data_IF_720717712760
#
_entry.id   IF_720717712760
#
_cell.length_a   1.000
_cell.length_b   1.000
_cell.length_c   1.000
_cell.angle_alpha   90.00
_cell.angle_beta   90.00
_cell.angle_gamma   90.00
#
_symmetry.space_group_name_H-M   'P 1'
#
loop_
_entity.id
_entity.type
_entity.pdbx_description
1 polymer ?
#
# COMPACT_ATOMS: atom_id res chain seq x y z
N UNK A 1 -31.80 2.34 -9.16
CA UNK A 1 -32.05 1.30 -7.82
C UNK A 1 -30.76 0.81 -7.24
N UNK A 2 -29.88 1.01 -7.48
CA UNK A 2 -28.07 0.14 -7.26
C UNK A 2 -27.86 1.99 -6.24
N UNK A 3 -27.98 3.00 -7.75
CA UNK A 3 -27.29 4.35 -7.10
C UNK A 3 -27.85 4.91 -5.55
N UNK A 4 -29.13 4.77 -5.68
CA UNK A 4 -29.93 4.71 -4.35
C UNK A 4 -29.76 4.77 -3.01
N UNK A 5 -29.54 3.16 -3.32
CA UNK A 5 -29.06 2.33 -2.17
C UNK A 5 -27.65 2.13 -1.52
N UNK A 6 -26.77 3.04 -2.48
CA UNK A 6 -25.62 3.14 -2.12
C UNK A 6 -25.07 4.63 -1.90
N UNK A 7 -26.04 5.60 -1.76
CA UNK A 7 -26.11 6.80 -1.45
C UNK A 7 -26.68 7.07 0.42
N UNK A 8 -27.54 5.91 0.39
CA UNK A 8 -28.37 5.87 1.80
C UNK A 8 -26.75 4.97 2.53
N UNK A 9 -25.91 4.21 2.17
CA UNK A 9 -25.07 3.33 2.51
C UNK A 9 -23.78 4.11 2.76
N UNK A 10 -24.12 5.54 2.44
CA UNK A 10 -23.10 6.25 2.31
C UNK A 10 -21.35 5.90 1.40
N UNK A 11 -21.82 5.07 0.78
CA UNK A 11 -20.84 4.58 -0.32
C UNK A 11 -20.81 5.85 -1.29
N UNK A 12 -20.31 7.05 -1.08
CA UNK A 12 -20.67 7.88 -2.41
C UNK A 12 -19.23 8.14 -2.40
N UNK A 13 -19.23 7.90 -3.95
CA UNK A 13 -17.79 8.50 -5.05
C UNK A 13 -16.63 9.29 -3.89
N UNK A 14 -16.87 10.37 -3.38
CA UNK A 14 -15.98 10.57 -2.67
C UNK A 14 -15.56 9.75 -1.27
N UNK A 15 -16.28 8.77 -0.86
CA UNK A 15 -15.25 7.94 -0.29
C UNK A 15 -14.41 7.16 -0.56
N UNK A 16 -15.01 6.42 -1.65
CA UNK A 16 -13.48 5.71 -2.61
C UNK A 16 -12.39 7.07 -3.30
N UNK A 17 -12.51 8.30 -3.64
CA UNK A 17 -11.91 9.35 -3.60
C UNK A 17 -10.30 9.25 -2.15
N UNK A 18 -11.50 9.72 -1.53
CA UNK A 18 -10.88 10.12 0.03
C UNK A 18 -10.11 8.51 0.66
N UNK A 19 -10.66 7.78 0.20
CA UNK A 19 -9.48 6.20 0.77
C UNK A 19 -8.44 5.94 0.09
N UNK A 20 -8.83 6.25 -1.22
CA UNK A 20 -7.34 5.86 -2.10
C UNK A 20 -6.44 7.23 -2.19
N UNK A 21 -6.71 8.19 -1.82
CA UNK A 21 -6.06 9.76 -0.79
C UNK A 21 -5.14 9.12 -0.07
N UNK A 22 -5.72 8.45 0.83
CA UNK A 22 -5.23 8.19 2.10
C UNK A 22 -4.14 6.76 2.12
N UNK A 23 -4.65 6.36 1.38
CA UNK A 23 -4.34 4.77 0.97
C UNK A 23 -2.87 5.46 0.43
N UNK A 24 -2.51 6.30 -0.45
CA UNK A 24 -1.56 6.56 -1.26
C UNK A 24 -0.42 7.00 -0.25
N UNK A 25 -1.32 8.41 0.42
CA UNK A 25 -0.26 8.65 1.37
C UNK A 25 0.38 7.91 2.68
N UNK A 26 -0.57 7.10 2.95
CA UNK A 26 -0.01 6.23 4.10
C UNK A 26 0.77 5.26 3.42
N UNK A 27 0.82 4.92 2.61
CA UNK A 27 1.34 3.95 1.32
C UNK A 27 3.12 4.42 1.26
N UNK A 28 3.24 6.05 1.13
CA UNK A 28 4.59 6.52 0.88
C UNK A 28 4.93 7.23 2.09
N UNK A 29 4.45 7.12 3.04
CA UNK A 29 4.83 7.92 4.47
C UNK A 29 5.42 6.58 5.33
N UNK A 30 5.32 5.10 5.08
CA UNK A 30 5.40 3.80 6.15
C UNK A 30 6.18 3.08 5.08
N UNK A 31 7.59 3.92 4.35
CA UNK A 31 8.58 2.96 3.61
C UNK A 31 8.71 1.83 4.31
N UNK A 32 9.12 1.96 5.61
CA UNK A 32 9.87 0.97 6.22
C UNK A 32 8.53 0.11 6.62
N UNK A 33 7.67 0.06 6.87
CA UNK A 33 6.25 -1.07 7.72
C UNK A 33 6.28 -1.62 6.14
N UNK A 34 5.74 -0.80 5.07
CA UNK A 34 5.53 -1.23 3.51
C UNK A 34 6.56 -2.51 3.13
N UNK A 35 8.13 -2.18 3.42
CA UNK A 35 9.18 -3.34 3.09
C UNK A 35 8.91 -4.43 4.10
N UNK A 36 8.43 -3.97 5.37
CA UNK A 36 8.55 -5.62 5.78
C UNK A 36 6.98 -6.30 6.06
N UNK A 37 6.19 -5.48 5.54
CA UNK A 37 4.81 -6.19 4.47
C UNK A 37 5.13 -6.73 3.79
N UNK A 38 5.82 -6.07 2.53
CA UNK A 38 6.12 -7.15 1.59
C UNK A 38 7.47 -8.53 1.58
N UNK A 39 8.37 -8.14 3.10
CA UNK A 39 8.92 -9.28 3.28
C UNK A 39 8.10 -10.17 3.95
N UNK A 40 7.31 -10.19 5.12
CA UNK A 40 6.68 -11.20 5.75
C UNK A 40 5.40 -11.46 4.25
N UNK A 41 5.20 -10.99 3.32
CA UNK A 41 4.07 -11.63 2.69
C UNK A 41 4.94 -12.35 1.39
N UNK A 42 6.30 -12.39 1.27
CA UNK A 42 6.64 -13.10 0.43
C UNK A 42 7.67 -13.84 1.26
N UNK A 43 7.73 -14.22 2.39
CA UNK A 43 7.63 -15.58 3.10
C UNK A 43 6.62 -16.34 3.28
N UNK A 44 5.08 -15.57 3.70
CA UNK A 44 4.30 -16.83 3.53
C UNK A 44 3.76 -17.04 2.24
N UNK A 45 4.22 -16.21 1.29
CA UNK A 45 3.57 -16.96 0.39
C UNK A 45 4.57 -17.72 -0.38
N UNK A 46 6.07 -17.70 -0.14
CA UNK A 46 6.68 -19.21 0.26
C UNK A 46 6.52 -20.17 0.69
N UNK A 47 6.08 -20.66 1.91
CA UNK A 47 5.43 -21.60 3.03
C UNK A 47 4.38 -21.61 2.48
N UNK A 48 3.10 -21.13 1.49
CA UNK A 48 1.81 -21.44 1.04
C UNK A 48 2.63 -22.27 -0.04
N UNK A 49 3.28 -21.83 -0.72
CA UNK A 49 3.86 -22.78 -2.03
C UNK A 49 4.78 -23.69 -1.92
N UNK A 50 5.60 -24.00 -0.95
CA UNK A 50 6.28 -25.33 -0.21
C UNK A 50 5.09 -25.83 -0.25
N UNK A 51 3.86 -25.73 0.43
CA UNK A 51 2.92 -26.39 1.47
C UNK A 51 2.02 -27.48 0.12
N UNK A 52 2.05 -26.21 -1.04
CA UNK A 52 1.19 -27.07 -2.54
C UNK A 52 1.46 -27.55 -3.29
N UNK A 53 3.16 -27.98 -3.40
CA UNK A 53 3.92 -28.63 -4.06
C UNK A 53 4.84 -29.93 -3.67
N UNK A 54 5.25 -30.61 -4.37
CA UNK A 54 5.33 -31.75 -3.88
C UNK A 54 6.81 -31.42 -4.26
N UNK A 55 8.04 -32.07 -3.68
CA UNK A 55 9.37 -31.64 -3.33
C UNK A 55 10.25 -31.96 -5.29
N UNK A 56 9.44 -33.02 -5.76
CA UNK A 56 9.76 -33.18 -7.41
C UNK A 56 9.51 -32.22 -8.10
N UNK A 57 8.33 -31.46 -8.02
CA UNK A 57 8.62 -30.44 -8.69
C UNK A 57 8.96 -28.72 -8.30
N UNK A 58 9.49 -28.98 -6.89
CA UNK A 58 10.32 -27.80 -6.44
C UNK A 58 11.32 -27.89 -7.22
N UNK A 59 11.98 -28.55 -7.43
CA UNK A 59 13.21 -29.39 -7.92
C UNK A 59 13.70 -28.61 -9.41
N UNK A 60 12.25 -28.69 -10.01
CA UNK A 60 12.07 -28.26 -11.21
C UNK A 60 11.44 -26.59 -11.80
N UNK A 61 11.34 -26.51 -10.80
CA UNK A 61 11.36 -24.55 -10.86
C UNK A 61 12.11 -23.84 -11.81
N UNK A 62 11.87 -23.04 -12.86
CA UNK A 62 12.27 -22.08 -13.72
C UNK A 62 12.78 -21.48 -13.35
N UNK A 63 14.07 -20.49 -13.22
CA UNK A 63 14.27 -19.38 -13.09
C UNK A 63 13.21 -18.06 -13.12
N UNK A 64 12.90 -17.33 -12.25
CA UNK A 64 11.54 -16.61 -11.90
C UNK A 64 10.60 -16.91 -11.26
N UNK A 65 10.35 -17.99 -10.78
CA UNK A 65 9.97 -18.42 -9.83
C UNK A 65 9.21 -17.93 -8.61
N UNK A 66 10.16 -17.40 -7.67
CA UNK A 66 10.62 -16.70 -6.43
C UNK A 66 10.51 -14.66 -6.45
N UNK A 67 10.89 -14.48 -8.12
CA UNK A 67 10.27 -12.99 -8.63
C UNK A 67 8.64 -12.70 -8.71
N UNK A 68 8.03 -13.67 -9.09
CA UNK A 68 6.83 -13.73 -9.28
C UNK A 68 5.78 -13.87 -7.67
N UNK A 69 6.43 -14.22 -7.20
CA UNK A 69 6.13 -14.37 -5.67
C UNK A 69 6.41 -13.16 -5.02
N UNK A 70 7.30 -12.45 -4.99
CA UNK A 70 8.01 -10.83 -4.88
C UNK A 70 6.58 -10.08 -5.15
N UNK A 71 6.42 -10.21 -6.50
CA UNK A 71 5.81 -9.67 -7.29
C UNK A 71 4.03 -9.58 -6.42
N UNK A 72 3.77 -10.67 -6.46
CA UNK A 72 2.49 -11.01 -5.58
C UNK A 72 2.51 -10.64 -4.03
N UNK A 73 3.51 -10.46 -3.49
CA UNK A 73 3.74 -9.99 -2.28
C UNK A 73 3.97 -8.53 -2.15
N UNK A 74 4.21 -7.81 -3.11
CA UNK A 74 4.11 -6.24 -3.14
C UNK A 74 3.07 -5.92 -3.34
N UNK A 75 1.85 -6.66 -3.70
CA UNK A 75 0.57 -6.25 -4.05
C UNK A 75 -0.19 -6.16 -3.17
N UNK A 76 0.11 -8.00 -2.21
CA UNK A 76 -0.51 -8.36 -1.29
C UNK A 76 -0.52 -6.89 0.46
N UNK A 77 0.74 -6.42 0.03
CA UNK A 77 1.43 -5.52 1.06
C UNK A 77 0.37 -4.33 1.41
N UNK A 78 -0.60 -3.86 -0.18
CA UNK A 78 -0.94 -2.50 -0.06
C UNK A 78 -2.24 -2.44 0.62
N UNK A 79 -3.02 -4.44 1.20
CA UNK A 79 -3.88 -4.16 1.60
C UNK A 79 -4.11 -3.69 3.09
N UNK A 80 -3.24 -3.81 4.13
CA UNK A 80 -2.69 -3.21 5.28
C UNK A 80 -3.63 -1.81 5.04
N UNK A 81 -2.27 -0.87 4.53
CA UNK A 81 -2.51 0.39 4.11
C UNK A 81 -4.09 0.88 3.43
N UNK A 82 -5.01 0.03 2.87
CA UNK A 82 -5.96 0.24 2.31
C UNK A 82 -6.96 -0.16 3.90
N UNK A 83 -6.81 -1.00 4.57
CA UNK A 83 -7.39 -0.87 5.54
C UNK A 83 -7.32 0.32 6.49
N UNK A 84 -5.99 0.50 6.79
CA UNK A 84 -6.00 2.19 7.41
C UNK A 84 -6.23 3.33 6.58
N UNK A 85 -6.38 3.42 5.44
CA UNK A 85 -6.90 4.60 4.97
C UNK A 85 -8.59 4.64 5.45
N UNK A 86 -8.92 3.17 5.33
CA UNK A 86 -10.33 3.33 5.78
C UNK A 86 -10.65 4.14 6.66
N UNK A 87 -9.93 3.26 7.85
CA UNK A 87 -10.19 3.73 9.34
C UNK A 87 -9.84 5.46 9.67
N UNK A 88 -8.32 5.80 9.35
CA UNK A 88 -8.07 7.49 8.88
C UNK A 88 -9.41 7.96 8.48
N UNK A 89 -9.64 7.52 7.53
CA UNK A 89 -10.81 8.42 6.63
C UNK A 89 -12.19 8.66 7.25
N UNK A 90 -12.84 7.37 7.37
CA UNK A 90 -13.94 7.53 8.58
C UNK A 90 -13.63 8.15 9.69
N UNK A 91 -12.74 8.11 10.57
CA UNK A 91 -12.03 8.57 11.63
C UNK A 91 -11.76 10.36 11.53
N UNK A 92 -11.23 10.64 10.60
CA UNK A 92 -11.49 12.20 10.03
C UNK A 92 -12.73 12.62 9.38
N UNK A 93 -13.51 12.43 9.00
CA UNK A 93 -14.92 12.37 8.08
C UNK A 93 -15.91 12.79 9.47
N UNK A 94 -15.42 11.74 10.62
CA UNK A 94 -16.40 11.31 11.93
C UNK A 94 -16.29 12.88 12.74
N UNK A 95 -14.46 13.33 12.86
CA UNK A 95 -14.46 14.09 13.87
C UNK A 95 -14.35 15.41 13.13
N UNK A 96 -14.16 15.72 12.31
CA UNK A 96 -13.57 16.88 11.16
C UNK A 96 -14.76 17.29 9.87
N UNK A 97 -15.60 16.04 9.81
CA UNK A 97 -16.68 16.35 8.07
C UNK A 97 -15.66 15.27 7.32
N UNK A 98 -16.20 15.25 6.05
CA UNK A 98 -15.82 14.79 5.04
C UNK A 98 -14.86 15.95 3.65
N UNK A 99 -14.87 16.78 3.56
CA UNK A 99 -14.55 18.01 3.36
C UNK A 99 -12.88 17.87 3.45
N UNK A 100 -12.61 18.26 5.37
CA UNK A 100 -11.38 18.31 5.88
C UNK A 100 -10.93 16.75 5.64
N UNK A 101 -11.28 15.35 5.72
CA UNK A 101 -10.82 14.25 5.14
C UNK A 101 -10.42 14.63 3.85
N UNK A 102 -10.74 14.93 3.38
CA UNK A 102 -10.26 14.79 1.89
C UNK A 102 -9.08 15.65 1.36
N UNK A 103 -9.19 16.81 1.99
CA UNK A 103 -8.54 18.12 1.84
C UNK A 103 -7.20 17.57 2.51
N UNK A 104 -6.57 16.96 3.43
CA UNK A 104 -6.11 16.60 4.51
C UNK A 104 -5.22 15.32 3.48
N UNK A 105 -5.81 14.23 3.17
CA UNK A 105 -5.99 13.47 2.04
C UNK A 105 -4.90 13.82 1.07
N UNK A 106 -5.72 14.99 0.36
CA UNK A 106 -4.18 15.58 -0.86
C UNK A 106 -2.91 16.55 -0.38
N UNK A 107 -2.73 17.26 0.64
CA UNK A 107 -2.30 17.71 0.94
C UNK A 107 -1.07 16.37 1.62
N UNK A 108 -1.38 15.47 2.03
CA UNK A 108 -0.62 14.58 2.69
C UNK A 108 -0.11 13.70 1.46
N UNK A 109 -1.16 13.63 0.85
CA UNK A 109 -0.62 12.59 -0.67
C UNK A 109 0.52 13.73 -1.06
N UNK A 110 0.65 14.75 -1.50
CA UNK A 110 1.80 15.35 -2.03
C UNK A 110 2.67 15.96 -1.20
N UNK A 111 2.32 16.14 0.13
CA UNK A 111 3.95 16.02 0.91
C UNK A 111 4.39 14.70 0.96
N UNK A 112 4.03 13.83 1.06
CA UNK A 112 4.49 12.26 1.38
C UNK A 112 5.17 11.73 -0.10
N UNK A 113 4.61 12.26 -1.48
CA UNK A 113 5.49 12.39 -2.92
C UNK A 113 6.80 13.40 -2.66
N UNK A 114 6.46 14.01 -2.49
CA UNK A 114 7.85 15.46 -2.18
C UNK A 114 8.94 14.91 -1.11
N UNK A 115 8.14 14.49 -0.19
CA UNK A 115 9.19 13.81 1.25
C UNK A 115 9.93 12.69 0.48
N UNK A 116 9.40 11.82 -0.41
CA UNK A 116 10.04 10.57 -1.04
C UNK A 116 10.59 11.24 -1.80
N UNK A 117 10.65 11.90 -2.52
CA UNK A 117 11.77 12.31 -3.80
C UNK A 117 13.04 12.81 -3.22
N UNK A 118 12.92 13.72 -2.04
CA UNK A 118 13.99 14.25 -1.35
C UNK A 118 14.97 13.41 -0.54
N UNK A 119 14.13 12.42 0.42
CA UNK A 119 15.20 11.19 0.64
C UNK A 119 15.57 10.78 -0.53
N UNK A 120 14.96 10.59 -1.55
CA UNK A 120 15.90 9.81 -2.71
C UNK A 120 16.67 10.38 -3.37
N UNK A 121 17.06 11.75 -3.54
CA UNK A 121 18.04 13.01 -3.69
C UNK A 121 19.02 12.36 -2.90
N UNK A 122 18.59 12.37 -1.50
CA UNK A 122 19.73 12.67 -0.19
C UNK A 122 20.59 11.03 -0.37
N UNK A 123 19.87 9.80 -1.19
CA UNK A 123 20.77 8.72 -0.76
C UNK A 123 21.85 8.54 -2.16
N UNK A 124 20.87 9.27 -3.15
CA UNK A 124 21.90 9.09 -4.72
C UNK A 124 23.15 10.34 -4.36
N UNK A 125 22.81 11.14 -3.81
CA UNK A 125 23.84 12.52 -3.74
C UNK A 125 25.43 12.14 -2.59
N UNK A 126 24.57 10.92 -1.63
CA UNK A 126 25.78 10.72 -0.51
C UNK A 126 26.90 9.67 -1.05
N UNK A 127 25.55 8.78 -1.96
CA UNK A 127 26.34 7.49 -2.70
C UNK A 127 27.46 8.04 -3.74
N UNK A 128 27.16 9.07 -4.71
CA UNK A 128 28.13 9.98 -5.38
C UNK A 128 29.28 10.86 -4.75
N UNK A 129 29.54 11.03 -3.30
CA UNK A 129 30.49 10.95 -2.29
C UNK A 129 32.05 10.12 -2.34
N UNK A 130 31.36 8.68 -2.03
CA UNK A 130 32.16 7.58 -2.12
C UNK A 130 32.98 7.41 -2.85
N UNK A 131 34.55 7.87 -3.02
CA UNK A 131 35.57 7.49 -4.01
C UNK A 131 35.62 5.99 -4.17
#
# INVERSE_FOLDING_TARGET
MIEFLLDKLGITPVLFAGVSLWALALYLVFWQLNNRLVDLCGLWLNEMDRSMYNKETLERRPAGWEERNLLFASILSVIPALIASVFVFVILSATLGQSWALAMGVLFSIGSGVYQLGRQDARNSGTNRRP
#
